data_IF_091122177287
#
_entry.id   IF_091122177287
#
_cell.length_a   1.000
_cell.length_b   1.000
_cell.length_c   1.000
_cell.angle_alpha   90.00
_cell.angle_beta   90.00
_cell.angle_gamma   90.00
#
_symmetry.space_group_name_H-M   'P 1'
#
loop_
_entity.id
_entity.type
_entity.pdbx_description
1 polymer ?
#
# COMPACT_ATOMS: atom_id res chain seq x y z
N UNK A 1 -11.15 3.84 12.92
CA UNK A 1 -9.10 3.30 12.43
C UNK A 1 -8.78 4.64 11.60
N UNK A 2 -7.39 5.33 11.97
CA UNK A 2 -7.13 6.13 10.95
C UNK A 2 -5.81 4.91 10.21
N UNK A 3 -5.85 5.15 9.09
CA UNK A 3 -4.65 4.28 8.35
C UNK A 3 -3.82 5.40 7.72
N UNK A 4 -3.74 6.44 8.25
CA UNK A 4 -2.56 7.03 8.08
C UNK A 4 -2.38 8.01 9.26
N UNK A 5 -0.73 7.45 9.96
CA UNK A 5 -0.39 7.87 10.83
C UNK A 5 0.71 9.22 10.63
N UNK A 6 0.66 10.37 10.70
CA UNK A 6 1.54 11.37 10.15
C UNK A 6 3.03 11.28 11.55
N UNK A 7 3.99 11.32 10.16
CA UNK A 7 5.37 10.71 10.19
C UNK A 7 5.75 9.28 10.95
N UNK A 8 4.70 8.65 10.51
CA UNK A 8 5.21 6.95 11.19
C UNK A 8 4.75 5.94 10.04
N UNK A 9 5.65 6.24 8.84
CA UNK A 9 5.50 5.36 7.45
C UNK A 9 4.92 3.95 7.37
N UNK A 10 5.70 3.08 8.26
CA UNK A 10 5.51 2.06 8.70
C UNK A 10 4.60 1.60 9.61
N UNK A 11 4.11 2.69 10.62
CA UNK A 11 2.75 1.84 11.01
C UNK A 11 1.55 2.24 10.00
N UNK A 12 1.67 2.84 9.20
CA UNK A 12 0.71 3.66 8.45
C UNK A 12 0.49 2.35 7.20
N UNK A 13 1.78 2.12 6.46
CA UNK A 13 1.69 0.61 5.61
C UNK A 13 1.01 -0.29 6.79
N UNK A 14 1.01 -0.73 7.95
CA UNK A 14 1.01 -1.82 8.70
C UNK A 14 -0.60 -1.35 8.95
N UNK A 15 -1.28 -0.48 8.81
CA UNK A 15 -2.84 0.04 9.07
C UNK A 15 -3.16 -0.90 7.35
N UNK A 16 -2.41 0.15 6.61
CA UNK A 16 -3.36 -0.30 5.04
C UNK A 16 -3.34 -1.34 5.08
N UNK A 17 -2.64 -2.45 5.01
CA UNK A 17 -2.50 -3.79 4.60
C UNK A 17 -2.87 -4.69 5.31
N UNK A 18 -3.38 -4.47 6.86
CA UNK A 18 -4.34 -5.13 7.47
C UNK A 18 -5.98 -4.78 7.01
N UNK A 19 -6.23 -3.46 6.67
CA UNK A 19 -7.21 -2.86 6.18
C UNK A 19 -7.20 -3.32 4.81
N UNK A 20 -6.46 -3.85 3.92
CA UNK A 20 -6.60 -4.42 2.58
C UNK A 20 -6.82 -6.31 2.80
N UNK A 21 -6.20 -6.71 3.58
CA UNK A 21 -6.39 -8.51 4.11
C UNK A 21 -8.08 -8.17 4.56
N UNK A 22 -8.17 -7.59 4.90
CA UNK A 22 -10.46 -7.07 5.70
C UNK A 22 -10.90 -7.01 4.31
N UNK A 23 -10.17 -6.57 3.04
CA UNK A 23 -11.20 -5.91 2.02
C UNK A 23 -11.13 -7.58 1.26
N UNK A 24 -10.36 -8.39 1.04
CA UNK A 24 -10.11 -9.78 0.37
C UNK A 24 -11.11 -10.96 0.27
N UNK A 25 -10.94 -11.36 -0.80
CA UNK A 25 -11.93 -12.14 -0.79
C UNK A 25 -11.07 -13.81 -0.39
N UNK A 26 -11.62 -14.45 0.53
CA UNK A 26 -10.96 -15.94 0.73
C UNK A 26 -10.90 -16.84 -0.38
N UNK A 27 -11.88 -16.85 -1.33
CA UNK A 27 -11.34 -17.80 -2.06
C UNK A 27 -11.09 -17.08 -3.29
N UNK A 28 -9.85 -17.72 -3.82
CA UNK A 28 -9.17 -17.30 -5.07
C UNK A 28 -9.57 -17.25 -6.29
N UNK A 29 -10.93 -18.36 -6.52
CA UNK A 29 -11.82 -17.99 -7.73
C UNK A 29 -12.24 -16.96 -7.96
N UNK A 30 -13.00 -16.30 -6.96
CA UNK A 30 -13.67 -15.12 -6.91
C UNK A 30 -13.21 -14.50 -7.52
N UNK A 31 -13.95 -13.77 -8.73
CA UNK A 31 -13.74 -12.15 -9.48
C UNK A 31 -13.11 -11.02 -8.99
N UNK A 32 -13.40 -10.85 -7.65
CA UNK A 32 -13.05 -9.84 -6.78
C UNK A 32 -11.88 -10.18 -6.07
N UNK A 33 -11.21 -11.30 -5.86
CA UNK A 33 -10.01 -11.68 -5.42
C UNK A 33 -8.61 -11.08 -6.35
N UNK A 34 -8.04 -10.54 -5.57
CA UNK A 34 -6.70 -9.45 -5.84
C UNK A 34 -5.20 -10.02 -5.37
N UNK A 35 -4.18 -9.87 -6.24
CA UNK A 35 -3.08 -10.59 -5.28
C UNK A 35 -2.44 -9.15 -4.87
N UNK A 36 -2.75 -8.02 -4.51
CA UNK A 36 -2.00 -6.40 -4.73
C UNK A 36 -2.78 -5.23 -4.37
N UNK A 37 -2.72 -4.57 -3.01
CA UNK A 37 -3.36 -3.65 -3.03
C UNK A 37 -2.58 -2.19 -2.98
N UNK A 38 -2.88 -1.77 -4.12
CA UNK A 38 -2.11 0.07 -3.88
C UNK A 38 -2.82 1.04 -3.46
N UNK A 39 -2.87 1.85 -2.05
CA UNK A 39 -2.90 2.73 -1.65
C UNK A 39 -2.52 4.11 -2.30
N UNK A 40 -3.29 4.86 -2.42
CA UNK A 40 -3.15 6.70 -2.75
C UNK A 40 -3.81 7.08 -1.96
N UNK A 41 -2.53 8.42 -1.25
CA UNK A 41 -3.25 9.35 -0.96
C UNK A 41 -2.70 10.61 -1.30
N UNK A 42 -3.31 11.63 -0.72
CA UNK A 42 -2.09 13.32 -0.27
C UNK A 42 -1.99 13.44 0.67
N UNK A 43 -2.35 12.68 1.79
CA UNK A 43 -2.31 13.26 2.88
C UNK A 43 -0.75 12.47 3.32
N UNK A 44 0.22 13.82 3.59
CA UNK A 44 1.44 13.18 4.24
C UNK A 44 1.74 11.71 5.38
N UNK A 45 2.27 10.58 4.91
CA UNK A 45 2.20 10.20 5.96
C UNK A 45 3.99 9.37 6.57
N UNK A 46 4.64 10.38 6.17
CA UNK A 46 6.61 10.27 6.58
C UNK A 46 7.31 11.71 6.23
N UNK A 47 8.81 11.28 6.56
CA UNK A 47 9.03 12.99 5.96
C UNK A 47 8.84 13.50 4.73
N UNK A 48 9.01 14.97 4.57
CA UNK A 48 8.76 15.66 3.81
C UNK A 48 9.25 15.05 2.24
N UNK A 49 9.29 14.99 1.26
CA UNK A 49 9.01 14.27 0.35
C UNK A 49 9.68 12.74 -0.07
N UNK A 50 8.59 12.21 0.93
CA UNK A 50 8.73 10.96 0.87
C UNK A 50 7.35 10.54 -0.01
N UNK A 51 7.33 9.24 -1.20
CA UNK A 51 6.62 9.68 -1.84
C UNK A 51 5.56 7.85 -2.02
N UNK A 52 6.77 7.09 -1.55
CA UNK A 52 6.06 6.00 -1.52
C UNK A 52 6.75 4.67 -0.13
N UNK A 53 6.56 4.00 0.46
CA UNK A 53 6.32 3.08 1.25
C UNK A 53 5.88 1.55 0.81
N UNK A 54 6.58 1.05 0.62
CA UNK A 54 6.07 -0.42 0.47
C UNK A 54 7.11 -1.62 1.60
N UNK A 55 6.91 -3.04 1.83
CA UNK A 55 7.34 -3.75 2.37
C UNK A 55 8.59 -4.54 0.91
N UNK A 56 9.38 -5.22 1.17
CA UNK A 56 10.56 -5.53 0.71
C UNK A 56 9.76 -7.27 0.84
N UNK A 57 9.53 -7.55 -0.36
CA UNK A 57 9.01 -9.16 -1.09
C UNK A 57 7.40 -9.28 -0.15
N UNK A 58 6.48 -9.71 -0.69
CA UNK A 58 5.64 -10.60 -0.12
C UNK A 58 4.38 -10.43 -1.29
N UNK A 59 4.68 -10.21 -2.50
CA UNK A 59 3.19 -10.01 -3.21
C UNK A 59 2.49 -11.06 -3.17
N UNK A 60 2.58 -12.26 -2.62
CA UNK A 60 1.73 -13.88 -2.14
C UNK A 60 1.62 -13.56 -0.95
N UNK A 61 1.53 -13.03 -0.34
CA UNK A 61 1.54 -12.79 1.07
C UNK A 61 0.25 -12.55 1.42
N UNK A 62 -0.50 -13.00 2.46
CA UNK A 62 -2.04 -12.40 2.32
C UNK A 62 -2.32 -11.12 2.91
N UNK A 63 -0.98 -10.88 3.96
CA UNK A 63 -1.18 -9.50 4.84
C UNK A 63 0.03 -8.36 4.72
N UNK A 64 0.53 -8.62 3.14
CA UNK A 64 2.05 -7.79 3.44
C UNK A 64 2.11 -7.44 1.61
N UNK A 65 0.94 -8.30 0.90
CA UNK A 65 1.09 -8.08 -0.78
C UNK A 65 0.32 -6.31 -0.34
N UNK A 66 0.61 -5.05 0.24
CA UNK A 66 0.32 -3.77 -0.16
C UNK A 66 1.50 -2.99 -0.34
N UNK A 67 0.96 -1.37 -1.07
CA UNK A 67 1.58 -0.47 -1.18
C UNK A 67 1.33 0.72 -0.57
N UNK A 68 1.94 1.75 -0.26
CA UNK A 68 1.29 3.30 0.32
C UNK A 68 2.17 3.98 -0.30
N UNK A 69 1.11 4.85 -1.73
CA UNK A 69 1.86 6.06 -2.32
C UNK A 69 0.96 6.95 -2.07
N UNK A 70 2.01 8.16 -2.07
CA UNK A 70 1.80 9.41 -2.01
C UNK A 70 1.29 9.78 -3.60
N UNK A 71 0.23 10.67 -3.81
CA UNK A 71 -0.51 11.66 -5.22
C UNK A 71 -0.17 12.43 -5.31
N UNK A 72 0.85 12.39 -6.55
CA UNK A 72 0.42 14.24 -6.73
C UNK A 72 0.98 14.60 -8.15
N UNK A 73 -0.47 13.82 -8.82
CA UNK A 73 -0.16 13.58 -10.19
C UNK A 73 0.14 12.56 -11.04
N UNK A 74 -0.02 12.91 -12.43
CA UNK A 74 0.48 11.64 -13.16
C UNK A 74 2.22 11.06 -12.57
N UNK A 75 2.79 11.95 -12.33
CA UNK A 75 4.28 11.05 -11.84
C UNK A 75 3.93 9.88 -10.62
N UNK A 76 3.23 9.97 -10.14
CA UNK A 76 2.58 9.09 -8.74
C UNK A 76 2.68 7.50 -9.73
N UNK A 77 2.42 7.22 -10.78
CA UNK A 77 2.66 6.42 -11.31
C UNK A 77 3.82 5.23 -11.31
N UNK A 78 4.70 6.40 -11.42
CA UNK A 78 6.21 5.63 -11.37
C UNK A 78 6.70 5.36 -10.20
N UNK A 79 5.92 5.89 -8.98
CA UNK A 79 6.20 6.00 -7.65
C UNK A 79 5.46 4.51 -7.20
N UNK A 80 4.01 4.33 -7.93
CA UNK A 80 3.34 2.83 -7.70
C UNK A 80 4.23 1.60 -7.93
N UNK A 81 5.00 2.03 -9.67
CA UNK A 81 5.48 0.97 -10.03
C UNK A 81 6.77 0.75 -9.42
N UNK A 82 7.92 1.70 -9.01
CA UNK A 82 8.49 1.61 -8.00
C UNK A 82 8.38 0.78 -6.20
N UNK A 83 7.18 0.78 -5.73
CA UNK A 83 7.03 0.45 -4.82
C UNK A 83 6.63 -1.10 -4.84
N UNK A 84 5.50 -1.43 -6.27
CA UNK A 84 5.03 -2.66 -6.42
C UNK A 84 6.25 -3.32 -6.85
N UNK A 85 7.83 -2.95 -7.50
CA UNK A 85 9.11 -3.25 -7.82
C UNK A 85 9.65 -3.49 -6.24
N UNK A 86 9.79 -3.26 -5.37
CA UNK A 86 9.73 -3.76 -4.08
C UNK A 86 9.49 -5.02 -3.38
N UNK A 87 7.77 -5.26 -3.92
CA UNK A 87 7.22 -5.85 -2.73
C UNK A 87 7.30 -7.16 -3.77
#
# INVERSE_FOLDING_TARGET
MNLIELGNPSQSLENICRWAFLQQKEDRSDPQYHDHAIFLTRQEFGPSGMQGYAPVTGMCHPVRSCTLNHEDGFSSAFVVAHETGHV
#
